data_IF_224174874164
#
_entry.id   IF_224174874164
#
_cell.length_a   1.000
_cell.length_b   1.000
_cell.length_c   1.000
_cell.angle_alpha   90.00
_cell.angle_beta   90.00
_cell.angle_gamma   90.00
#
_symmetry.space_group_name_H-M   'P 1'
#
loop_
_entity.id
_entity.type
_entity.pdbx_description
1 polymer ?
#
# COMPACT_ATOMS: atom_id res chain seq x y z
N UNK A 1 25.20 -23.07 61.47
CA UNK A 1 24.34 -22.74 61.14
C UNK A 1 24.08 -21.25 61.34
N UNK A 2 24.54 -20.29 60.95
CA UNK A 2 23.49 -19.79 59.38
C UNK A 2 23.62 -19.83 58.36
N UNK A 3 23.09 -19.99 57.00
CA UNK A 3 22.36 -21.16 56.27
C UNK A 3 23.23 -19.95 55.03
N UNK A 4 22.88 -21.26 53.85
CA UNK A 4 23.38 -20.73 52.54
C UNK A 4 23.48 -19.58 51.99
N UNK A 5 24.52 -18.88 51.13
CA UNK A 5 24.53 -18.09 50.18
C UNK A 5 23.91 -18.75 48.81
N UNK A 6 23.27 -18.37 48.61
CA UNK A 6 22.65 -18.89 47.14
C UNK A 6 23.34 -18.69 46.01
N UNK A 7 23.92 -19.43 44.76
CA UNK A 7 23.36 -19.55 43.54
C UNK A 7 24.32 -18.59 43.02
N UNK A 8 25.60 -18.00 42.93
CA UNK A 8 25.65 -17.19 41.77
C UNK A 8 26.18 -17.65 40.40
N UNK A 9 24.90 -17.68 39.84
CA UNK A 9 24.88 -17.93 38.20
C UNK A 9 25.51 -18.90 37.34
N UNK A 10 24.26 -19.53 36.62
CA UNK A 10 24.28 -20.65 35.81
C UNK A 10 24.65 -19.46 34.61
N UNK A 11 25.78 -19.36 34.52
CA UNK A 11 26.03 -18.69 33.59
C UNK A 11 26.07 -19.97 31.93
N UNK A 12 25.25 -19.99 31.63
CA UNK A 12 25.06 -20.56 30.06
C UNK A 12 26.39 -19.85 29.41
N UNK A 13 26.72 -20.29 29.40
CA UNK A 13 28.22 -20.17 28.30
C UNK A 13 28.56 -20.90 27.39
N UNK A 14 27.34 -21.05 26.39
CA UNK A 14 27.65 -21.36 25.27
C UNK A 14 28.59 -21.05 24.17
N UNK A 15 30.32 -21.24 24.74
CA UNK A 15 31.00 -20.53 23.81
C UNK A 15 31.30 -21.78 22.61
N UNK A 16 30.28 -21.57 21.46
CA UNK A 16 30.79 -22.25 20.04
C UNK A 16 32.00 -21.89 19.21
N UNK A 17 32.40 -21.56 19.76
CA UNK A 17 34.03 -20.72 19.00
C UNK A 17 34.78 -21.27 20.67
N UNK A 18 36.13 -22.24 19.96
CA UNK A 18 37.13 -21.80 20.56
C UNK A 18 38.02 -20.79 21.19
N UNK A 19 38.87 -21.15 22.20
CA UNK A 19 39.80 -20.32 22.87
C UNK A 19 40.01 -19.07 22.44
N UNK A 20 40.18 -18.99 20.88
CA UNK A 20 40.89 -18.25 19.87
C UNK A 20 39.84 -17.32 19.00
N UNK A 21 38.76 -17.87 19.32
CA UNK A 21 37.59 -17.05 18.56
C UNK A 21 37.51 -16.79 17.27
N UNK A 22 38.56 -18.07 16.43
CA UNK A 22 38.32 -17.73 15.17
C UNK A 22 38.52 -19.44 14.61
N UNK A 23 37.67 -20.95 15.24
CA UNK A 23 37.19 -21.70 14.92
C UNK A 23 36.07 -22.09 16.01
N UNK A 24 35.56 -22.67 14.95
CA UNK A 24 34.39 -23.15 16.29
C UNK A 24 34.57 -24.74 16.75
N UNK A 25 33.80 -25.18 18.07
CA UNK A 25 33.78 -26.10 18.58
C UNK A 25 33.22 -27.51 18.09
N UNK A 26 33.49 -28.20 17.26
CA UNK A 26 33.34 -29.19 16.29
C UNK A 26 32.45 -30.11 16.98
N UNK A 27 32.98 -30.39 18.61
CA UNK A 27 32.63 -31.38 19.12
C UNK A 27 30.99 -30.90 20.02
N UNK A 28 31.26 -29.83 20.40
CA UNK A 28 29.93 -29.13 20.84
C UNK A 28 28.94 -28.56 19.70
N UNK A 29 29.18 -28.65 18.39
CA UNK A 29 28.50 -28.20 17.19
C UNK A 29 27.72 -29.37 17.10
N UNK A 30 28.19 -31.00 16.72
CA UNK A 30 27.60 -31.94 16.48
C UNK A 30 26.88 -32.23 17.92
N UNK A 31 27.19 -32.05 19.23
CA UNK A 31 25.81 -32.77 20.32
C UNK A 31 24.62 -31.12 20.22
N UNK A 32 24.45 -30.57 19.41
CA UNK A 32 23.60 -29.08 19.38
C UNK A 32 23.01 -29.41 18.56
N UNK A 33 23.54 -30.02 16.63
CA UNK A 33 23.11 -29.23 16.15
C UNK A 33 22.53 -30.23 15.10
N UNK A 34 22.19 -30.32 13.94
CA UNK A 34 22.12 -31.51 12.69
C UNK A 34 23.04 -31.41 11.89
N UNK A 35 23.40 -32.43 11.40
CA UNK A 35 24.55 -32.38 10.38
C UNK A 35 24.68 -31.58 9.27
N UNK A 36 23.42 -31.21 8.62
CA UNK A 36 23.46 -30.22 7.57
C UNK A 36 23.42 -28.52 8.46
N UNK A 37 22.97 -28.49 9.03
CA UNK A 37 23.14 -27.30 10.25
C UNK A 37 24.73 -27.01 10.59
N UNK A 38 25.50 -28.07 11.05
CA UNK A 38 26.74 -27.92 11.45
C UNK A 38 27.66 -27.42 9.86
N UNK A 39 27.47 -27.96 9.03
CA UNK A 39 27.71 -27.86 7.72
C UNK A 39 27.51 -26.79 7.41
N UNK A 40 26.85 -26.18 7.59
CA UNK A 40 26.36 -24.20 7.25
C UNK A 40 27.43 -23.47 8.63
N UNK A 41 26.85 -23.84 9.66
CA UNK A 41 27.73 -23.24 10.35
C UNK A 41 29.25 -23.22 10.30
N UNK A 42 30.01 -24.43 9.87
CA UNK A 42 31.21 -24.46 9.57
C UNK A 42 31.26 -23.93 8.74
N UNK A 43 30.71 -23.79 7.41
CA UNK A 43 30.89 -22.74 6.39
C UNK A 43 31.10 -21.38 6.83
N UNK A 44 30.79 -20.73 7.55
CA UNK A 44 31.24 -19.20 8.40
C UNK A 44 32.47 -19.31 8.75
N UNK A 45 33.38 -18.23 8.55
CA UNK A 45 34.40 -18.01 8.85
C UNK A 45 34.60 -17.11 9.99
N UNK A 46 34.83 -17.48 11.59
CA UNK A 46 34.60 -16.29 12.63
C UNK A 46 36.00 -15.12 12.65
N UNK A 47 35.87 -13.96 11.72
CA UNK A 47 36.51 -13.24 12.37
C UNK A 47 37.57 -12.82 13.10
N UNK A 48 37.58 -13.56 14.49
CA UNK A 48 37.94 -13.40 15.88
C UNK A 48 37.70 -12.03 16.71
N UNK A 49 38.28 -12.70 18.12
CA UNK A 49 37.48 -11.75 18.58
C UNK A 49 37.71 -9.49 18.66
N UNK A 50 38.99 -9.49 17.92
CA UNK A 50 39.00 -8.41 17.82
C UNK A 50 38.43 -7.73 16.27
N UNK A 51 37.59 -7.90 15.71
CA UNK A 51 37.04 -7.64 15.01
C UNK A 51 35.02 -7.31 15.30
N UNK A 52 34.85 -6.71 14.70
CA UNK A 52 33.25 -6.10 15.46
C UNK A 52 32.21 -6.90 14.60
N UNK A 53 31.09 -7.51 14.76
CA UNK A 53 29.76 -7.93 14.34
C UNK A 53 29.67 -7.24 13.30
N UNK A 54 29.41 -7.58 11.82
CA UNK A 54 28.85 -7.21 10.68
C UNK A 54 27.62 -7.87 10.15
N UNK A 55 26.43 -7.67 9.49
CA UNK A 55 25.50 -8.25 9.23
C UNK A 55 25.69 -8.67 7.93
N UNK A 56 25.24 -9.44 7.49
CA UNK A 56 25.24 -10.57 6.19
C UNK A 56 24.19 -10.89 5.30
N UNK A 57 24.40 -10.61 4.05
CA UNK A 57 22.74 -10.80 3.44
C UNK A 57 23.24 -12.36 2.45
N UNK A 58 22.49 -13.06 3.00
CA UNK A 58 22.75 -14.54 2.67
C UNK A 58 22.68 -14.87 1.04
N UNK A 59 21.60 -13.71 0.20
CA UNK A 59 21.05 -14.12 -0.87
C UNK A 59 22.04 -13.80 -1.94
N UNK A 60 23.22 -13.19 -1.48
CA UNK A 60 24.18 -12.40 -2.29
C UNK A 60 25.81 -12.84 -2.39
N UNK A 61 26.45 -13.50 -3.08
CA UNK A 61 27.82 -14.21 -2.73
C UNK A 61 28.63 -13.40 -2.20
N UNK A 62 28.94 -12.22 -1.98
CA UNK A 62 29.46 -11.16 -1.19
C UNK A 62 28.87 -10.78 -0.05
N UNK A 63 27.58 -11.24 0.51
CA UNK A 63 27.18 -10.75 1.88
C UNK A 63 26.59 -9.64 2.06
N UNK A 64 26.61 -8.98 0.97
CA UNK A 64 25.88 -7.37 0.99
C UNK A 64 24.59 -7.09 0.56
N UNK A 65 23.77 -6.36 1.49
CA UNK A 65 22.41 -6.26 1.08
C UNK A 65 22.55 -4.93 -0.18
N UNK A 66 21.43 -5.23 -0.79
CA UNK A 66 21.16 -4.06 -1.62
C UNK A 66 19.44 -3.94 -2.22
N UNK A 67 19.24 -2.91 -2.21
CA UNK A 67 17.62 -3.09 -2.64
C UNK A 67 17.52 -3.67 -4.16
N UNK A 68 18.11 -3.82 -4.95
CA UNK A 68 18.46 -4.79 -6.27
C UNK A 68 17.92 -6.52 -5.49
N UNK A 69 18.93 -7.05 -4.72
CA UNK A 69 18.98 -8.14 -3.90
C UNK A 69 17.61 -8.48 -3.07
N UNK A 70 17.00 -7.58 -2.27
CA UNK A 70 15.58 -7.74 -1.79
C UNK A 70 14.19 -8.03 -3.14
N UNK A 71 14.63 -7.23 -3.75
CA UNK A 71 13.30 -7.27 -4.75
C UNK A 71 13.72 -8.55 -5.59
N UNK A 72 14.84 -9.16 -5.80
CA UNK A 72 14.81 -10.33 -6.20
C UNK A 72 14.92 -11.60 -5.39
N UNK A 73 15.03 -11.44 -4.01
CA UNK A 73 14.77 -12.35 -2.90
C UNK A 73 12.94 -12.07 -2.95
N UNK A 74 12.12 -10.97 -2.54
CA UNK A 74 11.10 -10.86 -2.89
C UNK A 74 9.80 -11.92 -3.95
N UNK A 75 10.37 -11.54 -5.60
CA UNK A 75 10.11 -12.20 -6.29
C UNK A 75 10.51 -13.34 -6.53
N UNK A 76 11.33 -14.17 -5.93
CA UNK A 76 12.10 -15.32 -6.77
C UNK A 76 12.10 -16.18 -5.96
N UNK A 77 12.16 -15.85 -4.38
CA UNK A 77 12.80 -16.70 -3.38
C UNK A 77 11.38 -16.98 -2.56
N UNK A 78 10.85 -15.44 -2.04
CA UNK A 78 9.57 -15.47 -0.45
C UNK A 78 8.55 -16.50 -1.18
N UNK A 79 8.31 -15.96 -3.14
CA UNK A 79 7.39 -16.95 -3.80
C UNK A 79 5.80 -16.20 -3.36
N UNK A 80 5.91 -14.76 -3.32
CA UNK A 80 4.06 -13.52 -3.57
C UNK A 80 3.75 -14.97 -4.69
N UNK A 81 3.49 -15.91 -4.88
CA UNK A 81 2.31 -16.60 -5.61
C UNK A 81 1.45 -15.16 -5.92
N UNK A 82 1.33 -14.70 -6.86
CA UNK A 82 0.34 -13.94 -7.25
C UNK A 82 -0.73 -14.60 -7.42
N UNK A 83 -1.46 -15.17 -6.24
CA UNK A 83 -2.61 -15.34 -6.28
C UNK A 83 -3.45 -14.35 -6.91
N UNK A 84 -3.73 -14.49 -7.75
CA UNK A 84 -4.61 -13.75 -8.88
C UNK A 84 -6.03 -12.97 -7.36
N UNK A 85 -5.90 -12.26 -6.91
CA UNK A 85 -6.46 -11.22 -6.21
C UNK A 85 -7.34 -11.56 -6.98
N UNK A 86 -8.80 -12.27 -6.65
CA UNK A 86 -10.13 -12.11 -7.99
C UNK A 86 -10.37 -10.59 -7.31
N UNK A 87 -9.96 -9.74 -8.27
CA UNK A 87 -10.64 -8.16 -7.90
C UNK A 87 -11.84 -8.32 -8.19
N UNK A 88 -12.42 -8.26 -7.06
CA UNK A 88 -14.01 -8.31 -6.59
C UNK A 88 -14.42 -6.87 -7.40
N UNK A 89 -14.14 -5.89 -7.63
CA UNK A 89 -14.26 -4.67 -8.05
C UNK A 89 -14.02 -4.56 -9.68
N UNK A 90 -15.46 -4.49 -10.48
CA UNK A 90 -15.25 -4.60 -11.62
C UNK A 90 -13.92 -3.48 -12.04
N UNK A 91 -13.98 -3.49 -13.54
CA UNK A 91 -12.59 -2.47 -13.94
C UNK A 91 -12.77 -1.33 -13.81
N UNK A 92 -12.49 -0.08 -13.49
CA UNK A 92 -12.32 1.05 -14.19
C UNK A 92 -11.85 1.35 -14.90
N UNK A 93 -11.01 0.82 -15.96
CA UNK A 93 -10.32 1.10 -16.92
C UNK A 93 -10.74 1.70 -17.84
N UNK A 94 -12.43 1.27 -18.62
CA UNK A 94 -13.11 1.52 -19.73
C UNK A 94 -13.64 3.19 -19.04
N UNK A 95 -13.97 3.54 -17.90
CA UNK A 95 -14.29 5.01 -17.54
C UNK A 95 -12.80 6.20 -17.15
N UNK A 96 -11.45 5.59 -17.46
CA UNK A 96 -10.58 5.98 -17.15
C UNK A 96 -10.25 6.43 -18.75
N UNK A 97 -10.69 5.08 -19.98
CA UNK A 97 -10.21 5.68 -20.77
C UNK A 97 -11.30 6.14 -21.41
N UNK A 98 -12.47 6.05 -21.05
CA UNK A 98 -13.08 7.29 -21.56
C UNK A 98 -13.10 8.82 -21.46
N UNK A 99 -12.71 9.01 -19.98
CA UNK A 99 -12.31 10.48 -18.83
C UNK A 99 -11.46 11.21 -20.27
N UNK A 100 -10.14 10.56 -20.45
CA UNK A 100 -8.86 10.43 -21.15
C UNK A 100 -8.86 10.79 -22.81
N UNK A 101 -10.59 10.37 -23.42
CA UNK A 101 -10.74 10.50 -25.14
C UNK A 101 -11.57 11.43 -24.84
N UNK A 102 -12.21 12.34 -23.67
CA UNK A 102 -13.00 13.60 -23.93
C UNK A 102 -12.12 14.65 -24.58
N UNK A 103 -12.68 15.61 -25.50
CA UNK A 103 -12.52 16.61 -26.25
C UNK A 103 -12.26 17.65 -25.32
N UNK A 104 -11.81 18.12 -24.57
CA UNK A 104 -11.49 18.60 -23.00
C UNK A 104 -10.00 19.30 -22.57
N UNK A 105 -10.31 20.49 -21.73
CA UNK A 105 -8.86 21.11 -21.69
C UNK A 105 -8.17 19.92 -20.68
N UNK A 106 -6.80 20.20 -20.67
CA UNK A 106 -5.88 19.27 -19.70
C UNK A 106 -6.37 19.37 -17.92
N UNK A 107 -6.96 20.37 -17.65
CA UNK A 107 -7.46 20.77 -16.17
C UNK A 107 -8.68 19.96 -15.85
N UNK A 108 -9.31 19.97 -16.99
CA UNK A 108 -10.16 18.93 -16.87
C UNK A 108 -10.24 17.57 -16.76
N UNK A 109 -9.26 17.08 -17.44
CA UNK A 109 -8.54 15.50 -17.66
C UNK A 109 -8.05 15.65 -16.08
N UNK A 110 -7.40 16.08 -15.75
CA UNK A 110 -6.27 16.03 -14.73
C UNK A 110 -7.72 16.10 -13.66
N UNK A 111 -8.78 17.18 -13.35
CA UNK A 111 -9.72 16.97 -12.18
C UNK A 111 -10.21 15.40 -12.11
N UNK A 112 -10.98 15.29 -13.00
CA UNK A 112 -11.75 13.85 -13.36
C UNK A 112 -10.61 12.88 -13.19
N UNK A 113 -9.39 12.90 -13.28
CA UNK A 113 -8.83 11.57 -12.93
C UNK A 113 -8.29 11.73 -11.40
N UNK A 114 -8.73 12.79 -10.87
CA UNK A 114 -8.14 13.03 -9.30
C UNK A 114 -9.70 12.96 -8.74
N UNK A 115 -10.57 12.97 -9.36
CA UNK A 115 -11.79 12.66 -8.84
C UNK A 115 -12.34 10.72 -8.89
N UNK A 116 -11.28 9.83 -10.01
CA UNK A 116 -11.47 8.61 -10.14
C UNK A 116 -10.56 8.11 -9.01
N UNK A 117 -9.36 8.68 -8.76
CA UNK A 117 -8.74 8.02 -7.50
C UNK A 117 -8.48 8.43 -6.16
N UNK A 118 -9.81 9.18 -6.04
CA UNK A 118 -10.05 9.40 -4.53
C UNK A 118 -9.15 10.25 -4.09
N UNK A 119 -9.08 11.35 -5.07
CA UNK A 119 -7.44 12.20 -4.62
C UNK A 119 -8.08 13.78 -4.15
N UNK A 120 -9.69 14.04 -4.00
CA UNK A 120 -9.91 15.31 -4.23
C UNK A 120 -10.01 15.65 -2.57
N UNK A 121 -9.50 16.83 -2.42
CA UNK A 121 -9.73 17.19 -1.08
C UNK A 121 -11.22 17.29 0.08
N UNK A 122 -12.15 16.50 -0.43
CA UNK A 122 -13.26 16.42 0.47
C UNK A 122 -13.68 16.06 1.75
N UNK A 123 -14.03 16.34 2.85
CA UNK A 123 -14.27 16.25 4.20
C UNK A 123 -13.89 14.94 4.16
N UNK A 124 -14.41 13.48 3.94
CA UNK A 124 -14.02 12.57 4.08
C UNK A 124 -12.58 11.84 3.82
N UNK A 125 -11.88 12.31 2.99
CA UNK A 125 -10.65 12.01 2.26
C UNK A 125 -9.57 12.78 3.66
N UNK A 126 -9.85 13.93 3.88
CA UNK A 126 -9.31 14.44 4.90
C UNK A 126 -9.28 13.88 6.50
N UNK A 127 -10.40 13.66 6.84
CA UNK A 127 -10.62 13.25 7.98
C UNK A 127 -9.88 11.49 8.27
N UNK A 128 -10.14 10.64 6.96
CA UNK A 128 -9.24 9.99 5.94
C UNK A 128 -7.61 9.97 6.38
N UNK A 129 -7.07 11.10 6.48
CA UNK A 129 -6.02 11.45 5.95
C UNK A 129 -5.58 12.34 7.89
N UNK A 130 -6.79 12.01 8.91
CA UNK A 130 -6.81 12.55 10.21
C UNK A 130 -6.00 14.53 10.17
N UNK A 131 -6.37 15.27 8.99
CA UNK A 131 -6.66 16.87 8.83
C UNK A 131 -7.42 17.37 9.09
N UNK A 132 -8.57 16.56 9.27
CA UNK A 132 -10.03 17.14 10.28
C UNK A 132 -10.34 15.97 10.80
N UNK A 133 -11.53 16.72 12.20
CA UNK A 133 -12.19 15.76 12.32
C UNK A 133 -13.72 15.27 11.84
N UNK A 134 -14.29 17.02 11.18
CA UNK A 134 -15.23 17.24 10.69
C UNK A 134 -15.67 16.32 9.28
N UNK A 135 -16.50 15.53 9.31
CA UNK A 135 -17.14 15.27 7.79
C UNK A 135 -18.15 16.21 6.97
N UNK A 136 -18.85 16.77 7.50
CA UNK A 136 -19.55 17.77 6.81
C UNK A 136 -19.81 18.24 5.91
N UNK A 137 -20.42 18.07 4.77
CA UNK A 137 -19.84 19.40 3.66
C UNK A 137 -20.55 20.69 4.17
N UNK A 138 -19.52 21.28 4.01
CA UNK A 138 -19.32 22.72 4.34
C UNK A 138 -20.17 23.80 3.40
N UNK A 139 -20.60 22.94 2.64
CA UNK A 139 -22.31 24.02 1.50
C UNK A 139 -23.25 23.90 2.46
N UNK A 140 -23.83 22.63 2.45
CA UNK A 140 -25.13 21.71 2.71
C UNK A 140 -25.25 21.68 4.13
N UNK A 141 -24.05 21.84 4.79
CA UNK A 141 -24.13 21.36 6.21
C UNK A 141 -25.24 20.04 6.99
N UNK A 142 -25.68 19.61 5.82
CA UNK A 142 -26.23 18.08 5.76
C UNK A 142 -26.04 16.75 6.16
N UNK A 143 -24.81 16.68 5.02
CA UNK A 143 -24.70 15.33 4.84
C UNK A 143 -23.14 14.85 4.91
N UNK A 144 -22.99 14.34 4.83
CA UNK A 144 -21.15 14.07 4.80
C UNK A 144 -20.67 14.35 3.23
N UNK A 145 -19.35 15.10 3.43
CA UNK A 145 -18.73 15.20 1.98
C UNK A 145 -17.93 14.12 2.10
N UNK A 146 -18.49 13.66 0.87
CA UNK A 146 -17.64 13.09 -0.18
C UNK A 146 -17.40 13.67 -1.95
N UNK A 147 -17.01 12.80 -2.69
CA UNK A 147 -16.89 13.20 -3.84
C UNK A 147 -17.75 12.89 -4.71
N UNK A 148 -18.75 12.00 -4.25
CA UNK A 148 -20.30 11.32 -4.76
C UNK A 148 -21.13 12.67 -4.65
N UNK A 149 -21.19 13.07 -3.58
CA UNK A 149 -21.73 14.08 -2.18
C UNK A 149 -21.73 15.65 -3.22
N UNK A 150 -20.48 16.15 -3.14
CA UNK A 150 -20.15 17.12 -4.03
C UNK A 150 -20.25 17.58 -5.36
N UNK A 151 -20.00 16.70 -5.56
CA UNK A 151 -20.20 16.40 -7.36
C UNK A 151 -21.89 15.89 -7.73
N UNK A 152 -22.56 15.55 -7.09
CA UNK A 152 -23.99 15.09 -7.65
C UNK A 152 -25.13 15.01 -6.14
N UNK A 153 -24.82 14.51 -5.10
CA UNK A 153 -25.78 14.58 -4.42
C UNK A 153 -26.12 16.01 -3.50
N UNK A 154 -25.04 16.85 -3.59
CA UNK A 154 -25.36 18.03 -2.63
C UNK A 154 -26.54 18.71 -3.70
N UNK A 155 -27.27 19.62 -2.67
CA UNK A 155 -28.20 20.59 -3.52
C UNK A 155 -27.65 21.44 -4.14
N UNK A 156 -26.57 21.96 -4.11
CA UNK A 156 -25.62 22.84 -4.76
C UNK A 156 -25.43 22.66 -6.12
N UNK A 157 -24.70 21.31 -6.25
CA UNK A 157 -24.44 20.74 -7.04
C UNK A 157 -25.50 19.90 -8.32
N UNK A 158 -26.74 19.57 -7.31
CA UNK A 158 -28.10 19.67 -8.29
C UNK A 158 -28.40 20.42 -8.93
N UNK A 159 -28.40 21.68 -8.79
CA UNK A 159 -28.90 23.16 -9.18
C UNK A 159 -27.93 23.44 -10.35
N UNK A 160 -26.52 22.84 -10.42
CA UNK A 160 -25.25 23.73 -11.31
C UNK A 160 -25.81 22.63 -12.38
N UNK A 161 -26.60 20.86 -12.33
CA UNK A 161 -26.54 20.12 -13.20
C UNK A 161 -27.73 20.26 -14.22
N UNK A 162 -29.05 21.04 -12.93
CA UNK A 162 -30.03 21.21 -13.99
C UNK A 162 -29.65 22.67 -14.83
N UNK A 163 -28.68 23.93 -14.46
CA UNK A 163 -28.39 24.55 -15.36
C UNK A 163 -27.84 24.03 -16.55
N UNK A 164 -26.93 23.47 -16.42
CA UNK A 164 -26.04 22.90 -17.84
C UNK A 164 -27.18 21.99 -18.53
N UNK A 165 -28.58 21.45 -17.64
CA UNK A 165 -29.13 20.62 -18.76
C UNK A 165 -28.55 19.54 -18.71
N UNK A 166 -28.20 18.75 -18.24
CA UNK A 166 -27.94 17.24 -18.05
C UNK A 166 -29.08 16.65 -16.72
N UNK A 167 -29.35 15.44 -17.72
CA UNK A 167 -30.46 15.22 -17.63
C UNK A 167 -30.06 14.12 -15.86
N UNK A 168 -31.01 14.06 -14.96
CA UNK A 168 -31.04 12.81 -13.94
C UNK A 168 -31.33 11.82 -14.66
N UNK A 169 -30.29 10.58 -14.05
CA UNK A 169 -30.94 9.40 -13.91
C UNK A 169 -32.84 9.15 -13.93
N UNK A 170 -32.86 8.28 -14.68
CA UNK A 170 -34.64 8.22 -14.59
C UNK A 170 -35.62 7.66 -13.61
N UNK A 171 -34.17 7.31 -12.45
CA UNK A 171 -34.78 7.11 -11.24
C UNK A 171 -35.29 8.32 -10.55
N UNK A 172 -34.96 9.12 -10.99
CA UNK A 172 -34.98 10.75 -10.30
C UNK A 172 -34.00 11.44 -9.66
N UNK A 173 -33.17 10.55 -9.33
CA UNK A 173 -31.89 10.92 -8.04
C UNK A 173 -30.81 9.89 -8.38
N UNK A 174 -29.90 10.81 -8.20
CA UNK A 174 -28.30 10.32 -8.38
C UNK A 174 -28.07 9.12 -7.53
N UNK A 175 -27.03 7.97 -8.21
CA UNK A 175 -26.90 6.75 -6.89
C UNK A 175 -26.05 7.39 -5.93
N UNK A 176 -25.59 6.42 -5.30
CA UNK A 176 -24.74 6.61 -4.02
C UNK A 176 -23.11 6.04 -4.64
N UNK A 177 -22.90 5.51 -6.12
CA UNK A 177 -21.97 5.19 -6.66
C UNK A 177 -21.12 6.83 -7.46
N UNK A 178 -20.47 7.15 -6.96
CA UNK A 178 -19.57 8.23 -7.84
C UNK A 178 -19.20 8.06 -9.50
N UNK A 179 -19.09 6.37 -9.76
CA UNK A 179 -18.44 5.62 -11.17
C UNK A 179 -19.62 5.96 -11.74
N UNK A 180 -20.95 5.75 -10.88
CA UNK A 180 -22.17 5.37 -11.94
C UNK A 180 -23.00 6.87 -12.34
N UNK A 181 -22.37 7.53 -11.14
CA UNK A 181 -23.09 8.87 -11.75
C UNK A 181 -22.63 9.29 -13.12
N UNK A 182 -21.09 9.54 -12.88
CA UNK A 182 -20.16 9.54 -13.57
C UNK A 182 -20.55 9.11 -15.06
N UNK A 183 -20.51 7.68 -14.99
CA UNK A 183 -20.34 7.09 -16.36
C UNK A 183 -21.91 7.80 -16.80
N UNK A 184 -23.19 7.85 -15.97
CA UNK A 184 -24.38 8.40 -16.44
C UNK A 184 -24.27 9.38 -17.55
N UNK A 185 -23.62 10.97 -16.49
CA UNK A 185 -22.89 11.97 -17.52
C UNK A 185 -22.04 12.08 -18.48
N UNK A 186 -21.38 11.03 -18.81
CA UNK A 186 -20.51 10.59 -19.88
C UNK A 186 -20.97 10.06 -20.96
N UNK A 187 -22.14 9.57 -20.56
CA UNK A 187 -22.83 8.50 -21.95
C UNK A 187 -24.05 9.52 -22.49
N UNK A 188 -24.29 10.51 -21.57
CA UNK A 188 -25.33 11.48 -22.56
C UNK A 188 -24.80 12.28 -23.68
N UNK A 189 -25.86 11.84 -24.90
CA UNK A 189 -25.27 12.81 -25.99
C UNK A 189 -25.71 14.03 -25.91
N UNK A 190 -23.92 14.58 -26.39
CA UNK A 190 -24.28 16.25 -26.25
C UNK A 190 -25.08 16.30 -27.55
N UNK A 191 -26.01 17.44 -27.25
CA UNK A 191 -26.76 18.02 -28.61
C UNK A 191 -26.05 19.81 -27.97
N UNK A 192 -24.78 19.72 -28.94
CA UNK A 192 -24.20 20.87 -29.31
C UNK A 192 -24.98 21.43 -30.27
N UNK A 193 -25.51 22.83 -30.17
CA UNK A 193 -26.11 23.88 -31.05
C UNK A 193 -24.77 23.73 -32.09
N UNK A 194 -24.95 23.78 -33.41
CA UNK A 194 -23.69 23.42 -34.42
C UNK A 194 -24.35 25.25 -34.29
N UNK A 195 -22.74 25.69 -33.95
CA UNK A 195 -22.79 26.94 -34.28
C UNK A 195 -23.07 27.33 -35.85
N UNK A 196 -23.93 28.20 -36.67
CA UNK A 196 -23.51 28.41 -37.64
C UNK A 196 -23.20 29.72 -37.70
N UNK A 197 -22.21 29.67 -38.48
CA UNK A 197 -21.69 30.61 -39.09
C UNK A 197 -22.03 31.31 -40.09
#
# INVERSE_FOLDING_TARGET
MPGPAGSESDHWQWNLLCGNGREWNEGLLEQLFTDDTCGQIKAIHPAGRNCADSYSWEYTKTGHYTVKSVYWVQINVIGVEKESQEVLQPSLDGLYQQVWRLNTSPKIHYFLWRCLSNALPVAENMVHRHITKDKRCSRCDAAEESINHVLFQCPYARLVWAVAQVHIPPSGLWADSFFSNLQWVLNQKKRVPKETN
#
